data_IF_851121778643
#
_entry.id   IF_851121778643
#
_cell.length_a   1.000
_cell.length_b   1.000
_cell.length_c   1.000
_cell.angle_alpha   90.00
_cell.angle_beta   90.00
_cell.angle_gamma   90.00
#
_symmetry.space_group_name_H-M   'P 1'
#
loop_
_entity.id
_entity.type
_entity.pdbx_description
1 polymer ?
#
# COMPACT_ATOMS: atom_id res chain seq x y z
N UNK A 1 15.13 18.22 17.10
CA UNK A 1 14.96 17.27 16.74
C UNK A 1 15.01 16.87 15.40
N UNK A 2 15.45 16.08 14.08
CA UNK A 2 14.87 15.90 12.63
C UNK A 2 13.57 15.30 12.59
N UNK A 3 12.51 15.59 12.32
CA UNK A 3 11.61 14.83 12.19
C UNK A 3 11.43 14.00 10.96
N UNK A 4 10.87 12.96 10.51
CA UNK A 4 10.46 12.14 9.77
C UNK A 4 9.06 11.72 9.73
N UNK A 5 8.86 12.68 8.68
CA UNK A 5 7.00 12.38 8.85
C UNK A 5 6.17 11.49 7.81
N UNK A 6 5.65 10.68 8.08
CA UNK A 6 4.86 10.02 8.04
C UNK A 6 2.90 10.00 7.72
N UNK A 7 2.60 9.75 6.84
CA UNK A 7 1.25 10.21 6.84
C UNK A 7 -0.05 9.54 8.04
N UNK A 8 -1.39 9.98 8.28
CA UNK A 8 -1.63 9.41 9.38
C UNK A 8 -2.11 7.52 8.66
N UNK A 9 -2.73 7.69 7.70
CA UNK A 9 -2.92 6.24 7.24
C UNK A 9 -3.02 5.02 7.50
N UNK A 10 -0.97 5.44 6.88
CA UNK A 10 0.27 5.02 7.09
C UNK A 10 0.87 4.74 8.61
N UNK A 11 0.91 5.78 9.37
CA UNK A 11 1.14 5.61 10.65
C UNK A 11 0.05 4.80 11.61
N UNK A 12 -1.11 4.51 11.25
CA UNK A 12 -1.71 3.13 11.74
C UNK A 12 -1.74 2.07 11.34
N UNK A 13 -1.44 1.94 10.18
CA UNK A 13 -0.66 0.62 9.50
C UNK A 13 0.18 0.28 10.18
N UNK A 14 1.38 1.17 10.45
CA UNK A 14 2.49 0.65 10.46
C UNK A 14 2.72 0.32 12.07
N UNK A 15 1.68 0.78 13.14
CA UNK A 15 1.62 0.79 14.46
C UNK A 15 0.63 -0.83 14.70
N UNK A 16 -0.22 -1.06 14.16
CA UNK A 16 -1.38 -2.33 14.18
C UNK A 16 -0.66 -3.62 14.32
N UNK A 17 -0.86 -4.06 15.06
CA UNK A 17 -0.20 -5.69 15.18
C UNK A 17 -1.13 -6.95 15.09
N UNK A 18 -1.77 -6.26 13.58
CA UNK A 18 -2.83 -7.17 13.01
C UNK A 18 -3.72 -6.63 12.68
N UNK A 19 -4.67 -7.45 11.49
CA UNK A 19 -6.01 -6.85 11.10
C UNK A 19 -6.84 -6.26 11.53
N UNK A 20 -6.99 -6.01 12.90
CA UNK A 20 -8.31 -5.52 13.53
C UNK A 20 -7.84 -4.52 14.99
N UNK A 21 -6.60 -4.51 15.02
CA UNK A 21 -6.05 -3.30 16.13
C UNK A 21 -6.56 -2.35 16.18
N UNK A 22 -7.59 -1.95 16.82
CA UNK A 22 -8.21 -0.73 16.69
C UNK A 22 -7.83 -0.10 17.99
N UNK A 23 -6.78 -0.41 18.66
CA UNK A 23 -5.92 0.49 19.53
C UNK A 23 -4.73 1.17 19.69
N UNK A 24 -4.47 0.56 17.83
CA UNK A 24 -3.17 1.14 17.13
C UNK A 24 -3.65 2.87 17.47
N UNK A 25 -4.66 3.39 16.99
CA UNK A 25 -4.78 4.68 16.68
C UNK A 25 -4.96 5.36 18.08
N UNK A 26 -5.89 4.48 19.11
CA UNK A 26 -5.40 5.10 20.44
C UNK A 26 -4.12 5.42 21.01
N UNK A 27 -2.89 4.25 20.95
CA UNK A 27 -1.83 4.42 21.38
C UNK A 27 -1.16 5.46 20.87
N UNK A 28 -1.32 6.02 19.43
CA UNK A 28 -0.52 6.99 18.74
C UNK A 28 -1.24 8.20 19.45
N UNK A 29 -2.23 8.77 19.68
CA UNK A 29 -2.78 9.46 20.22
C UNK A 29 -2.69 9.39 21.74
N UNK A 30 -2.49 8.22 22.33
CA UNK A 30 -2.10 8.90 24.02
C UNK A 30 -1.10 9.44 24.20
N UNK A 31 0.10 9.13 23.35
CA UNK A 31 1.51 9.50 22.98
C UNK A 31 1.61 10.31 22.53
N UNK A 32 0.92 11.10 21.54
CA UNK A 32 1.02 12.22 20.91
C UNK A 32 0.48 13.32 22.09
N UNK A 33 -0.80 13.10 22.99
CA UNK A 33 -1.00 13.92 24.25
C UNK A 33 0.45 13.81 25.34
N UNK A 34 1.05 13.00 25.30
CA UNK A 34 2.18 12.83 25.86
C UNK A 34 3.21 13.64 25.91
N UNK A 35 2.78 13.99 24.41
CA UNK A 35 4.30 15.14 23.98
C UNK A 35 5.38 14.16 23.41
N UNK A 36 5.48 12.56 23.25
CA UNK A 36 6.09 11.68 22.72
C UNK A 36 6.02 11.71 21.02
N UNK A 37 4.93 11.87 20.40
CA UNK A 37 4.95 11.61 19.54
C UNK A 37 4.68 13.16 19.26
N UNK A 38 5.38 13.57 18.09
CA UNK A 38 5.15 14.90 17.49
C UNK A 38 4.29 14.92 16.01
N UNK A 39 3.28 15.38 15.81
CA UNK A 39 2.25 15.60 14.75
C UNK A 39 2.91 17.23 14.26
N UNK A 40 2.22 16.98 12.61
CA UNK A 40 1.69 18.30 11.79
C UNK A 40 0.88 17.94 10.94
N UNK A 41 -0.16 19.23 10.77
CA UNK A 41 -0.78 18.92 9.65
C UNK A 41 -0.38 19.66 8.64
N UNK A 42 -1.06 19.59 7.42
CA UNK A 42 -0.95 20.55 6.10
C UNK A 42 -1.89 21.73 6.42
N UNK A 43 -2.84 21.91 7.17
CA UNK A 43 -3.78 22.47 7.02
C UNK A 43 -4.23 22.71 8.58
N UNK A 44 -3.95 23.48 9.34
CA UNK A 44 -4.77 23.69 10.67
C UNK A 44 -5.87 24.73 10.66
N UNK A 45 -7.31 24.64 10.81
CA UNK A 45 -7.80 26.00 11.11
C UNK A 45 -8.11 25.76 12.73
N UNK A 46 -7.85 27.18 13.10
CA UNK A 46 -7.87 27.07 14.67
C UNK A 46 -8.77 28.66 14.98
N UNK A 47 -9.74 28.78 15.35
CA UNK A 47 -10.53 29.85 15.89
C UNK A 47 -10.50 30.47 14.07
N UNK A 48 -10.82 30.02 13.16
CA UNK A 48 -10.72 30.33 11.79
C UNK A 48 -9.62 30.96 11.50
N UNK A 49 -8.47 31.25 11.78
CA UNK A 49 -7.72 31.36 11.06
C UNK A 49 -7.01 30.19 10.69
N UNK A 50 -6.40 29.86 9.36
CA UNK A 50 -6.05 28.69 8.68
C UNK A 50 -4.53 28.71 8.59
N UNK A 51 -3.80 28.06 9.07
CA UNK A 51 -2.48 27.74 9.15
C UNK A 51 -1.84 26.87 8.49
N UNK A 52 -0.51 26.92 7.93
CA UNK A 52 0.07 25.58 7.38
C UNK A 52 1.08 24.71 7.56
N UNK A 53 1.23 23.72 7.34
CA UNK A 53 2.39 22.82 8.02
C UNK A 53 2.92 23.00 9.38
N UNK A 54 2.02 23.32 10.49
CA UNK A 54 1.82 23.66 11.49
C UNK A 54 1.91 22.06 12.75
N UNK A 55 3.16 22.21 13.38
CA UNK A 55 2.80 21.26 14.70
C UNK A 55 1.90 21.57 15.47
N UNK A 56 1.10 20.22 15.35
CA UNK A 56 -0.04 19.87 16.54
C UNK A 56 0.38 20.17 17.79
N UNK A 57 -0.17 21.06 18.71
CA UNK A 57 0.41 21.35 20.08
C UNK A 57 -0.26 19.46 20.73
N UNK A 58 0.50 19.10 21.71
CA UNK A 58 0.35 17.98 22.99
C UNK A 58 -1.81 18.57 23.16
N UNK A 59 -2.17 19.52 23.53
CA UNK A 59 -3.72 20.05 23.96
C UNK A 59 -4.40 19.57 22.87
N UNK A 60 -4.06 19.26 21.77
CA UNK A 60 -5.11 19.14 20.49
C UNK A 60 -5.35 17.81 20.76
N UNK A 61 -4.68 17.08 21.50
CA UNK A 61 -4.57 15.15 21.50
C UNK A 61 -5.46 15.01 22.67
N UNK A 62 -5.82 15.90 23.57
CA UNK A 62 -6.23 15.73 24.77
C UNK A 62 -7.75 14.50 25.02
N UNK A 63 -8.18 14.34 24.14
CA UNK A 63 -9.09 13.37 24.36
C UNK A 63 -8.32 11.60 24.01
N UNK A 64 -7.13 11.93 23.79
CA UNK A 64 -6.58 10.50 23.82
C UNK A 64 -6.72 9.70 22.76
N UNK A 65 -7.58 9.88 21.10
CA UNK A 65 -8.18 8.47 20.45
C UNK A 65 -9.28 8.30 20.97
N UNK A 66 -10.53 9.04 22.01
CA UNK A 66 -11.73 8.82 22.64
C UNK A 66 -12.53 9.52 21.82
N UNK A 67 -13.72 9.17 21.69
CA UNK A 67 -15.26 10.16 21.19
C UNK A 67 -14.98 11.37 20.62
N UNK A 68 -14.26 12.39 22.36
CA UNK A 68 -14.09 13.69 21.92
C UNK A 68 -12.99 14.36 20.69
N UNK A 69 -12.43 13.20 19.93
CA UNK A 69 -11.49 13.27 18.67
C UNK A 69 -12.26 12.86 17.52
N UNK A 70 -13.08 13.41 16.91
CA UNK A 70 -13.40 13.33 15.56
C UNK A 70 -11.85 12.77 14.89
N UNK A 71 -11.81 11.23 13.71
CA UNK A 71 -11.04 11.18 13.53
C UNK A 71 -11.05 10.52 12.01
N UNK A 72 -10.61 11.00 11.30
CA UNK A 72 -10.50 10.30 9.53
C UNK A 72 -8.93 10.18 9.26
N UNK A 73 -8.61 8.89 9.51
CA UNK A 73 -7.20 8.37 9.53
C UNK A 73 -7.38 8.30 7.76
N UNK A 74 -8.24 7.66 7.03
CA UNK A 74 -8.10 7.49 5.77
C UNK A 74 -7.00 8.92 5.09
N UNK A 75 -8.09 10.12 5.59
CA UNK A 75 -7.97 11.45 4.94
C UNK A 75 -6.36 11.67 5.79
N UNK A 76 -6.76 11.63 7.16
CA UNK A 76 -5.99 12.10 7.91
C UNK A 76 -6.15 13.65 8.74
N UNK A 77 -7.32 13.33 8.51
CA UNK A 77 -8.16 14.56 9.00
C UNK A 77 -8.69 14.34 10.75
N UNK A 78 -8.41 15.39 11.37
CA UNK A 78 -8.87 15.73 12.76
C UNK A 78 -9.63 16.74 13.04
N UNK A 79 -10.29 16.28 14.41
CA UNK A 79 -11.43 18.02 15.08
C UNK A 79 -11.43 17.29 16.30
N UNK A 80 -11.42 18.40 16.87
CA UNK A 80 -11.57 18.33 18.31
C UNK A 80 -12.27 19.83 18.55
N UNK A 81 -12.77 19.76 20.14
CA UNK A 81 -13.01 21.16 20.94
C UNK A 81 -12.37 20.87 22.12
N UNK A 82 -11.58 21.70 22.07
CA UNK A 82 -10.84 22.56 23.10
C UNK A 82 -11.75 23.69 24.49
N UNK A 83 -12.02 23.13 25.54
CA UNK A 83 -12.36 23.60 26.84
C UNK A 83 -14.07 24.00 25.96
N UNK A 84 -14.47 23.03 25.47
CA UNK A 84 -15.16 23.45 25.08
C UNK A 84 -15.83 24.51 23.98
N UNK A 85 -15.09 25.39 23.35
CA UNK A 85 -15.00 26.48 23.10
C UNK A 85 -14.67 26.76 22.13
N UNK A 86 -13.58 26.14 21.60
CA UNK A 86 -12.75 25.82 20.48
C UNK A 86 -12.37 24.67 19.38
N UNK A 87 -13.11 25.28 18.47
CA UNK A 87 -12.74 23.89 17.50
C UNK A 87 -12.03 23.73 16.94
N UNK A 88 -11.25 22.66 16.80
CA UNK A 88 -9.83 22.83 16.30
C UNK A 88 -10.09 21.87 14.82
N UNK A 89 -9.30 22.21 13.57
CA UNK A 89 -9.79 20.86 12.45
C UNK A 89 -8.06 20.83 11.76
N UNK A 90 -7.85 19.63 11.90
CA UNK A 90 -6.33 19.43 11.34
C UNK A 90 -6.30 18.75 10.26
N UNK A 91 -6.28 18.82 8.64
CA UNK A 91 -6.55 18.58 7.99
C UNK A 91 -4.65 17.66 6.95
N UNK A 92 -4.96 16.73 6.54
CA UNK A 92 -3.62 15.58 6.09
C UNK A 92 -2.47 15.70 6.90
N UNK A 93 -2.74 15.25 8.52
CA UNK A 93 -2.12 15.28 9.38
C UNK A 93 -0.88 14.52 9.07
N UNK A 94 -0.02 14.22 9.60
CA UNK A 94 1.68 13.20 9.75
C UNK A 94 2.40 13.26 10.99
N UNK A 95 2.46 11.98 11.10
CA UNK A 95 3.30 11.52 12.61
C UNK A 95 4.88 11.35 12.51
N UNK A 96 5.29 11.78 13.47
CA UNK A 96 7.14 11.90 13.30
C UNK A 96 7.38 10.02 13.57
N UNK A 97 7.62 9.57 12.40
CA UNK A 97 7.97 7.94 12.26
C UNK A 97 9.13 7.56 13.10
N UNK A 98 10.14 8.54 13.32
CA UNK A 98 11.02 7.41 14.45
C UNK A 98 10.73 7.73 15.93
N UNK A 99 9.58 8.56 16.22
CA UNK A 99 8.88 7.97 17.64
C UNK A 99 7.69 7.25 17.62
N UNK A 100 6.86 6.77 16.01
CA UNK A 100 6.10 5.54 15.89
C UNK A 100 6.72 4.71 16.25
N UNK A 101 8.10 4.27 15.66
CA UNK A 101 8.95 3.18 15.84
C UNK A 101 8.94 2.68 17.10
N UNK A 102 9.05 3.50 18.32
CA UNK A 102 9.62 2.85 19.91
C UNK A 102 7.89 2.45 19.62
N UNK A 103 6.90 2.31 19.61
CA UNK A 103 5.57 1.61 19.63
C UNK A 103 5.72 -0.01 19.06
N UNK A 104 6.58 -0.10 18.50
CA UNK A 104 6.55 -1.50 17.67
C UNK A 104 7.93 -2.03 18.59
N UNK A 105 8.05 -3.40 18.97
CA UNK A 105 8.78 -3.99 19.06
C UNK A 105 9.74 -4.42 18.52
N UNK A 106 11.46 -4.08 18.73
CA UNK A 106 12.90 -3.86 17.39
C UNK A 106 12.69 -5.30 16.86
N UNK A 107 12.18 -6.59 17.26
CA UNK A 107 11.92 -7.90 16.24
C UNK A 107 11.02 -7.44 15.37
N UNK A 108 9.64 -6.73 15.75
CA UNK A 108 8.53 -6.56 14.70
C UNK A 108 9.30 -5.73 13.56
N UNK A 109 9.90 -4.36 13.88
CA UNK A 109 9.54 -3.05 13.28
C UNK A 109 10.03 -3.61 11.44
N UNK A 110 10.83 -4.81 11.02
CA UNK A 110 10.91 -4.82 10.04
C UNK A 110 9.95 -5.20 9.43
N UNK A 111 8.90 -6.19 10.07
CA UNK A 111 7.57 -6.20 9.54
C UNK A 111 6.69 -5.35 9.21
N UNK A 112 6.34 -4.52 10.20
CA UNK A 112 5.50 -3.49 10.30
C UNK A 112 6.13 -1.63 9.21
N UNK A 113 7.57 -2.00 8.96
CA UNK A 113 8.44 -1.21 7.99
C UNK A 113 7.67 -2.10 6.37
N UNK A 114 7.72 -3.21 6.12
CA UNK A 114 7.13 -3.58 4.75
C UNK A 114 5.72 -3.86 4.79
N UNK A 115 4.71 -3.55 5.85
CA UNK A 115 3.52 -4.16 5.86
C UNK A 115 3.31 -2.14 5.20
N UNK A 116 3.73 -0.54 5.16
CA UNK A 116 3.84 0.23 4.79
C UNK A 116 4.66 0.48 3.31
N UNK A 117 5.49 -0.21 3.04
CA UNK A 117 6.22 0.09 2.49
C UNK A 117 5.68 0.00 0.71
N UNK A 118 5.91 0.73 -0.07
CA UNK A 118 5.40 0.77 -1.54
C UNK A 118 6.13 -0.35 -2.31
N UNK A 119 7.42 -0.94 -1.78
CA UNK A 119 8.02 -2.01 -2.39
C UNK A 119 6.99 -3.33 -1.92
N UNK A 120 6.11 -3.41 -0.79
CA UNK A 120 5.52 -5.02 -0.81
C UNK A 120 4.26 -4.54 -1.59
N UNK A 121 3.73 -3.54 -2.02
CA UNK A 121 2.41 -3.50 -2.86
C UNK A 121 2.69 -4.04 -4.15
N UNK A 122 1.73 -4.99 -4.63
CA UNK A 122 1.64 -5.56 -5.53
C UNK A 122 1.25 -4.15 -7.20
N UNK A 123 0.44 -3.18 -5.99
CA UNK A 123 -0.29 -2.17 -7.30
C UNK A 123 0.78 -1.19 -7.89
N UNK A 124 2.42 -1.54 -7.47
CA UNK A 124 3.31 -0.48 -7.58
C UNK A 124 4.18 -1.01 -8.75
N UNK A 125 4.83 -0.12 -9.26
CA UNK A 125 6.21 -0.85 -10.05
C UNK A 125 7.16 0.60 -9.97
N UNK A 126 8.66 -0.40 -9.59
CA UNK A 126 9.38 0.67 -9.43
C UNK A 126 9.96 1.60 -10.72
N UNK A 127 10.60 2.62 -10.95
CA UNK A 127 10.80 3.48 -11.92
C UNK A 127 11.74 2.75 -12.34
N UNK A 128 12.58 1.56 -11.96
CA UNK A 128 13.55 0.90 -13.05
C UNK A 128 12.68 -0.13 -13.82
N UNK A 129 12.00 -1.00 -13.30
CA UNK A 129 11.39 -1.74 -14.32
C UNK A 129 10.49 -1.05 -15.06
N UNK A 130 9.47 -0.11 -14.80
CA UNK A 130 8.65 0.74 -15.44
C UNK A 130 9.19 1.25 -16.69
N UNK A 131 10.67 1.72 -16.80
CA UNK A 131 11.45 1.76 -17.78
C UNK A 131 12.05 1.15 -18.33
N UNK A 132 11.85 0.06 -18.01
CA UNK A 132 12.63 -1.69 -18.69
C UNK A 132 11.30 -1.64 -19.56
N UNK A 133 10.03 -1.60 -19.26
CA UNK A 133 8.73 -1.92 -19.93
C UNK A 133 8.60 -0.86 -21.40
N UNK A 134 8.72 0.35 -20.64
CA UNK A 134 8.72 1.53 -21.90
C UNK A 134 9.79 1.01 -22.57
N UNK A 135 11.65 0.53 -22.19
CA UNK A 135 12.19 0.26 -23.65
C UNK A 135 11.19 -0.89 -24.40
N UNK A 136 11.44 -2.36 -24.07
CA UNK A 136 10.73 -3.23 -24.24
C UNK A 136 9.71 -2.67 -25.35
N UNK A 137 8.55 -2.24 -25.66
CA UNK A 137 7.27 -1.94 -25.70
C UNK A 137 7.78 -0.77 -27.33
N UNK A 138 9.33 -0.84 -27.41
CA UNK A 138 10.03 0.14 -29.01
C UNK A 138 9.41 1.30 -28.85
N UNK A 139 8.58 2.35 -28.45
CA UNK A 139 7.11 3.31 -28.18
C UNK A 139 8.71 4.58 -28.58
N UNK A 140 9.35 4.90 -28.17
CA UNK A 140 10.54 6.00 -28.43
C UNK A 140 11.96 5.98 -27.80
N UNK A 141 12.36 6.89 -28.29
CA UNK A 141 13.81 7.63 -27.72
C UNK A 141 13.54 8.69 -26.50
N UNK A 142 12.30 8.69 -25.99
CA UNK A 142 11.85 10.16 -25.65
C UNK A 142 10.89 9.49 -23.87
N UNK A 143 11.44 8.25 -23.77
CA UNK A 143 9.77 7.38 -22.88
C UNK A 143 10.45 7.98 -21.37
N UNK A 144 11.89 8.53 -20.91
CA UNK A 144 11.76 9.27 -19.77
C UNK A 144 10.86 10.65 -19.98
N UNK A 145 10.61 11.55 -21.08
CA UNK A 145 10.46 12.75 -20.74
C UNK A 145 8.35 11.98 -21.22
N UNK A 146 8.29 11.36 -21.58
CA UNK A 146 7.08 10.93 -21.95
C UNK A 146 6.45 10.50 -20.46
N UNK A 147 7.17 10.06 -19.77
CA UNK A 147 6.59 9.04 -17.96
C UNK A 147 6.48 10.68 -17.11
N UNK A 148 7.52 11.36 -17.04
CA UNK A 148 7.09 13.00 -16.75
C UNK A 148 6.26 13.79 -17.18
N UNK A 149 5.99 13.71 -18.49
CA UNK A 149 5.00 14.50 -18.91
C UNK A 149 3.26 13.79 -18.53
N UNK A 150 3.26 12.52 -18.12
CA UNK A 150 1.87 11.50 -17.41
C UNK A 150 2.10 12.00 -16.49
N UNK A 151 3.14 11.79 -15.73
CA UNK A 151 3.08 12.36 -14.27
C UNK A 151 2.58 13.96 -14.17
N UNK A 152 3.07 14.87 -14.84
CA UNK A 152 2.63 16.35 -14.77
C UNK A 152 1.28 16.78 -15.19
N UNK A 153 0.55 15.35 -15.90
CA UNK A 153 -0.88 15.53 -16.19
C UNK A 153 -1.72 15.51 -15.16
N UNK A 154 -0.83 14.50 -14.00
CA UNK A 154 -1.95 13.05 -13.18
C UNK A 154 -2.32 12.57 -13.65
N UNK A 155 -1.77 12.20 -15.01
CA UNK A 155 -2.04 10.17 -15.49
C UNK A 155 -1.85 9.54 -14.58
N UNK A 156 -0.40 9.64 -13.98
CA UNK A 156 0.51 8.43 -13.54
C UNK A 156 0.95 9.00 -12.06
N UNK A 157 0.33 8.19 -11.01
CA UNK A 157 0.45 8.59 -9.17
C UNK A 157 1.61 7.94 -9.42
N UNK A 158 2.64 8.95 -8.63
CA UNK A 158 3.82 8.32 -7.83
C UNK A 158 4.09 8.44 -6.44
N UNK A 159 5.40 7.75 -5.84
CA UNK A 159 5.15 7.20 -4.71
C UNK A 159 6.42 7.34 -4.61
N UNK A 160 7.23 7.91 -3.57
CA UNK A 160 8.80 7.93 -2.92
C UNK A 160 8.55 7.30 -1.64
N UNK A 161 9.97 5.91 -1.38
CA UNK A 161 10.09 5.48 -0.34
C UNK A 161 10.60 6.60 0.70
N UNK A 162 11.20 7.69 -0.06
CA UNK A 162 11.38 8.65 0.94
C UNK A 162 11.85 9.76 0.23
N UNK A 163 11.06 11.20 0.88
CA UNK A 163 11.71 12.44 -0.05
C UNK A 163 12.16 13.56 1.21
N UNK A 164 13.34 14.22 1.15
CA UNK A 164 14.05 15.07 1.71
C UNK A 164 13.77 16.55 0.81
N UNK A 165 13.19 17.66 1.66
CA UNK A 165 13.37 19.05 1.50
C UNK A 165 14.63 19.57 2.24
N UNK A 166 15.03 20.66 1.77
CA UNK A 166 15.71 21.73 1.69
C UNK A 166 15.59 22.95 1.15
N UNK A 167 15.15 23.97 1.71
CA UNK A 167 14.27 24.89 1.69
C UNK A 167 15.69 25.82 1.40
N UNK A 168 15.70 27.48 0.74
CA UNK A 168 16.28 27.76 0.81
C UNK A 168 16.86 28.37 1.90
N UNK A 169 18.28 28.69 2.02
CA UNK A 169 18.56 29.83 3.32
C UNK A 169 18.02 31.47 3.48
N UNK A 170 17.20 32.02 4.61
CA UNK A 170 16.72 33.20 4.40
C UNK A 170 17.96 34.34 4.20
N UNK A 171 17.53 35.73 4.37
CA UNK A 171 18.45 36.42 4.02
C UNK A 171 19.46 36.45 4.72
N UNK A 172 19.17 36.40 5.84
CA UNK A 172 20.33 36.15 6.89
C UNK A 172 21.56 35.01 6.92
N UNK A 173 20.90 34.07 5.92
CA UNK A 173 21.89 32.57 5.83
C UNK A 173 21.05 31.85 6.72
N UNK A 174 20.39 31.98 7.49
CA UNK A 174 19.93 31.04 8.35
C UNK A 174 18.98 30.06 7.09
N UNK A 175 19.48 28.79 7.57
CA UNK A 175 19.20 27.14 6.54
C UNK A 175 17.53 27.18 7.02
N UNK A 176 16.25 26.68 6.15
CA UNK A 176 15.35 26.62 6.82
C UNK A 176 15.41 24.97 7.20
N UNK A 177 14.85 24.74 8.50
CA UNK A 177 14.82 23.89 8.76
C UNK A 177 14.26 22.54 8.01
N UNK A 178 15.27 21.63 7.15
CA UNK A 178 15.10 20.29 5.82
C UNK A 178 14.06 19.81 6.84
N UNK A 179 12.95 18.59 5.68
CA UNK A 179 12.19 17.82 6.23
C UNK A 179 12.37 16.45 5.75
N UNK A 180 11.73 15.93 6.06
CA UNK A 180 11.87 14.64 5.68
C UNK A 180 10.54 13.91 5.80
N UNK A 181 10.24 12.88 4.83
CA UNK A 181 8.90 11.98 4.82
C UNK A 181 8.97 10.59 4.54
N UNK A 182 8.53 9.61 4.70
CA UNK A 182 8.44 8.25 4.26
C UNK A 182 7.61 8.38 3.79
N UNK A 183 7.13 7.45 2.79
CA UNK A 183 6.29 6.70 1.43
C UNK A 183 5.52 7.91 1.41
N UNK A 184 6.48 9.01 0.44
CA UNK A 184 5.71 10.24 0.49
C UNK A 184 5.18 10.04 -0.94
N UNK A 185 3.81 10.04 -0.97
CA UNK A 185 2.51 9.76 -2.35
C UNK A 185 3.21 11.66 -2.65
N UNK A 186 3.71 11.42 -3.78
CA UNK A 186 4.62 12.52 -4.78
C UNK A 186 3.68 13.06 -5.78
N UNK A 187 3.14 14.66 -4.99
CA UNK A 187 2.05 15.42 -5.38
C UNK A 187 1.84 16.19 -6.82
N UNK A 188 1.07 16.49 -7.55
CA UNK A 188 1.15 16.82 -8.66
C UNK A 188 2.12 18.44 -9.00
N UNK A 189 1.61 19.07 -7.81
CA UNK A 189 2.93 20.35 -7.67
C UNK A 189 4.56 19.76 -7.61
N UNK A 190 4.73 18.86 -7.54
CA UNK A 190 6.15 18.02 -7.31
C UNK A 190 6.02 17.82 -8.71
N UNK A 191 5.77 17.33 -9.69
CA UNK A 191 5.63 17.08 -11.07
C UNK A 191 5.79 18.27 -11.99
N UNK A 192 5.18 18.92 -11.66
CA UNK A 192 5.02 20.59 -12.17
C UNK A 192 5.97 21.42 -12.39
N UNK A 193 6.41 21.64 -10.80
CA UNK A 193 7.39 22.82 -10.72
C UNK A 193 8.79 22.07 -10.05
N UNK A 194 9.10 20.56 -10.16
CA UNK A 194 10.56 20.28 -9.85
C UNK A 194 10.86 19.58 -10.64
N UNK A 195 10.57 19.16 -11.69
CA UNK A 195 10.90 18.47 -12.73
C UNK A 195 11.65 19.00 -14.17
N UNK A 196 11.66 20.32 -14.53
CA UNK A 196 12.23 20.92 -15.36
C UNK A 196 13.80 20.61 -15.68
N UNK A 197 13.68 20.46 -17.09
CA UNK A 197 15.06 19.69 -18.16
C UNK A 197 16.35 20.72 -16.89
N UNK A 198 16.00 21.83 -17.10
CA UNK A 198 17.14 22.85 -16.47
C UNK A 198 17.64 22.85 -14.48
N UNK A 199 16.98 22.43 -13.94
CA UNK A 199 16.71 22.12 -12.99
C UNK A 199 16.31 21.03 -11.95
N UNK A 200 16.70 19.69 -12.76
CA UNK A 200 15.71 18.72 -11.98
C UNK A 200 17.29 17.53 -12.68
N UNK A 201 17.19 16.56 -12.28
CA UNK A 201 18.02 15.34 -11.94
C UNK A 201 16.92 13.95 -12.04
N UNK A 202 16.87 13.07 -13.39
CA UNK A 202 15.63 11.92 -13.57
C UNK A 202 17.06 10.64 -13.22
N UNK A 203 17.27 10.19 -12.42
CA UNK A 203 17.73 9.15 -12.31
C UNK A 203 16.66 7.68 -11.90
N UNK A 204 16.19 7.18 -13.28
CA UNK A 204 15.36 6.15 -13.64
C UNK A 204 15.60 4.88 -13.05
N UNK A 205 16.55 4.51 -13.01
CA UNK A 205 17.65 3.16 -13.10
C UNK A 205 17.81 2.94 -11.63
N UNK A 206 18.17 4.02 -10.40
CA UNK A 206 18.51 4.41 -9.20
C UNK A 206 17.08 4.41 -8.51
N UNK A 207 16.03 5.00 -9.22
CA UNK A 207 15.00 5.71 -8.64
C UNK A 207 14.94 6.77 -7.56
N UNK A 208 15.82 7.39 -8.29
CA UNK A 208 15.55 8.94 -7.31
C UNK A 208 15.34 10.12 -8.94
N UNK A 209 14.89 11.44 -8.14
CA UNK A 209 14.42 12.51 -8.74
C UNK A 209 14.90 13.61 -7.73
N UNK A 210 15.66 14.67 -8.61
CA UNK A 210 16.27 15.36 -7.76
C UNK A 210 15.41 17.02 -8.38
N UNK A 211 15.20 18.08 -7.94
CA UNK A 211 14.97 19.43 -8.19
C UNK A 211 15.06 20.37 -7.55
N UNK A 212 15.16 21.58 -8.33
CA UNK A 212 14.70 22.71 -7.87
C UNK A 212 13.35 23.16 -8.17
N UNK A 213 12.28 23.56 -7.49
CA UNK A 213 10.70 24.25 -7.55
C UNK A 213 10.34 25.20 -6.53
N UNK A 214 9.19 25.63 -7.09
CA UNK A 214 8.34 26.06 -6.21
C UNK A 214 7.02 25.24 -5.61
N UNK A 215 7.02 25.09 -4.20
CA UNK A 215 6.30 23.90 -3.44
C UNK A 215 5.21 25.03 -3.00
N UNK A 216 4.23 24.69 -1.82
CA UNK A 216 3.43 25.07 -1.29
C UNK A 216 4.14 26.28 -0.36
N UNK A 217 5.42 25.87 0.43
CA UNK A 217 5.97 26.55 1.34
C UNK A 217 7.40 27.34 0.33
N UNK A 218 7.18 27.88 -0.46
CA UNK A 218 8.10 28.80 -1.15
C UNK A 218 9.49 27.77 -2.14
N UNK A 219 10.38 28.33 -2.22
CA UNK A 219 11.13 27.98 -3.07
C UNK A 219 12.26 26.91 -2.64
N UNK A 220 12.04 25.65 -3.06
CA UNK A 220 13.08 24.35 -2.13
C UNK A 220 13.92 23.62 -3.16
N UNK A 221 14.35 22.68 -2.45
CA UNK A 221 15.21 21.73 -3.13
C UNK A 221 14.48 20.51 -2.63
N UNK A 222 14.13 19.65 -3.45
CA UNK A 222 13.62 18.37 -2.99
C UNK A 222 14.23 16.66 -3.75
N UNK A 223 14.62 16.22 -2.96
CA UNK A 223 15.64 14.59 -3.52
C UNK A 223 14.59 13.66 -3.21
N UNK A 224 14.33 13.27 -3.95
CA UNK A 224 13.08 11.67 -3.85
C UNK A 224 13.83 10.66 -4.17
N UNK A 225 13.74 8.90 -3.10
CA UNK A 225 14.40 7.88 -3.29
C UNK A 225 13.49 6.68 -3.71
N UNK A 226 13.24 5.78 -4.01
CA UNK A 226 12.70 4.96 -4.44
C UNK A 226 11.98 5.10 -5.15
N UNK A 227 11.72 6.13 -6.35
CA UNK A 227 10.42 6.26 -7.13
C UNK A 227 10.00 4.84 -7.21
N UNK A 228 8.40 4.93 -7.28
CA UNK A 228 7.35 4.18 -7.70
C UNK A 228 6.18 5.07 -8.32
N UNK A 229 5.84 3.50 -9.08
CA UNK A 229 4.60 3.78 -10.49
C UNK A 229 3.41 3.85 -9.70
N UNK A 230 2.13 3.63 -9.51
CA UNK A 230 1.21 2.94 -9.81
C UNK A 230 0.66 2.79 -11.05
N UNK A 231 0.16 0.97 -10.53
CA UNK A 231 0.13 0.73 -12.51
C UNK A 231 -1.37 0.90 -13.01
N UNK A 232 -2.08 1.57 -11.90
CA UNK A 232 -3.49 1.92 -12.71
C UNK A 232 -3.21 3.32 -13.88
N UNK A 233 -2.22 3.80 -13.63
CA UNK A 233 -1.77 5.11 -14.55
C UNK A 233 -0.99 4.31 -15.72
N UNK A 234 -0.29 3.72 -15.87
CA UNK A 234 0.76 2.83 -16.87
C UNK A 234 -0.68 2.64 -18.28
N UNK A 235 -2.28 2.55 -18.12
CA UNK A 235 -2.64 2.43 -19.23
C UNK A 235 -2.63 3.57 -20.25
N UNK A 236 -2.53 4.88 -19.55
CA UNK A 236 -2.49 5.79 -20.05
C UNK A 236 -0.95 5.91 -20.99
N UNK A 237 0.14 5.17 -20.40
CA UNK A 237 1.41 5.01 -21.30
C UNK A 237 1.04 3.85 -22.60
N UNK A 238 -0.33 3.43 -22.38
CA UNK A 238 -0.70 2.26 -22.95
C UNK A 238 0.16 1.11 -22.92
N UNK A 239 0.90 1.32 -21.78
CA UNK A 239 1.45 -0.66 -21.35
C UNK A 239 0.22 -1.42 -20.59
N UNK A 240 -0.91 -1.58 -20.67
CA UNK A 240 -1.89 -2.27 -20.24
C UNK A 240 -1.25 -3.69 -20.87
N UNK A 241 -1.01 -3.79 -21.97
CA UNK A 241 -0.80 -5.28 -22.56
C UNK A 241 -0.15 -5.42 -22.05
N UNK A 242 1.44 -5.18 -21.49
CA UNK A 242 2.52 -5.78 -21.54
C UNK A 242 2.58 -5.76 -19.08
N UNK A 243 1.97 -5.14 -18.62
CA UNK A 243 1.86 -5.45 -17.31
C UNK A 243 1.30 -6.63 -17.15
N UNK A 244 1.54 -7.63 -16.05
CA UNK A 244 1.18 -9.59 -15.92
C UNK A 244 0.00 -8.57 -15.48
N UNK A 245 -1.28 -9.40 -15.47
CA UNK A 245 -2.54 -9.81 -15.46
C UNK A 245 -2.60 -9.40 -13.74
N UNK A 246 -2.65 -8.00 -13.18
CA UNK A 246 -2.75 -8.22 -11.72
C UNK A 246 -4.21 -7.09 -11.44
N UNK A 247 -5.19 -8.36 -11.34
CA UNK A 247 -6.56 -7.80 -11.49
C UNK A 247 -7.79 -7.99 -12.44
N UNK A 248 -7.69 -8.80 -13.84
CA UNK A 248 -8.59 -9.72 -13.50
C UNK A 248 -9.15 -11.20 -12.79
N UNK A 249 -9.58 -10.94 -12.13
CA UNK A 249 -10.53 -12.18 -11.72
C UNK A 249 -10.51 -12.99 -12.86
N UNK A 250 -9.16 -14.01 -12.66
CA UNK A 250 -9.17 -15.26 -14.13
C UNK A 250 -10.86 -15.11 -14.91
N UNK A 251 -10.40 -14.16 -16.37
CA UNK A 251 -11.78 -14.88 -16.83
C UNK A 251 -11.77 -16.34 -17.19
N UNK A 252 -12.89 -16.62 -16.59
CA UNK A 252 -13.17 -17.95 -16.89
C UNK A 252 -13.50 -18.65 -18.38
N UNK A 253 -12.61 -18.44 -18.99
CA UNK A 253 -12.30 -19.06 -19.96
C UNK A 253 -12.24 -20.56 -20.37
N UNK A 254 -12.34 -21.33 -18.78
CA UNK A 254 -13.05 -22.54 -19.08
C UNK A 254 -14.29 -22.62 -18.85
N UNK A 255 -15.33 -23.67 -18.67
CA UNK A 255 -16.60 -23.86 -19.05
C UNK A 255 -16.28 -24.16 -17.17
N UNK A 256 -17.20 -23.24 -16.21
CA UNK A 256 -17.16 -23.77 -14.71
C UNK A 256 -17.29 -25.02 -14.99
N UNK A 257 -16.05 -25.85 -14.11
CA UNK A 257 -16.17 -27.38 -14.09
C UNK A 257 -17.61 -27.84 -13.43
N UNK A 258 -18.07 -28.29 -13.84
CA UNK A 258 -19.41 -29.22 -14.12
C UNK A 258 -19.67 -29.79 -12.53
N UNK A 259 -18.13 -30.35 -12.09
CA UNK A 259 -18.04 -30.53 -10.59
C UNK A 259 -16.66 -30.25 -9.90
N UNK A 260 -16.92 -29.62 -8.24
CA UNK A 260 -15.98 -29.54 -7.97
C UNK A 260 -14.74 -30.32 -7.07
N UNK A 261 -14.00 -30.60 -8.10
CA UNK A 261 -13.46 -31.61 -7.76
C UNK A 261 -12.01 -31.80 -6.73
N UNK A 262 -11.92 -30.41 -5.91
CA UNK A 262 -10.80 -30.40 -5.37
C UNK A 262 -11.92 -30.73 -3.64
N UNK A 263 -12.46 -29.78 -4.13
CA UNK A 263 -13.58 -30.54 -2.69
C UNK A 263 -14.29 -31.98 -2.60
N UNK A 264 -14.45 -32.59 -3.53
CA UNK A 264 -14.83 -34.54 -3.56
C UNK A 264 -13.54 -34.80 -3.46
N UNK A 265 -12.19 -34.58 -4.09
CA UNK A 265 -11.20 -35.15 -3.70
C UNK A 265 -10.87 -35.19 -1.84
N UNK A 266 -10.91 -34.07 -1.37
CA UNK A 266 -10.98 -33.42 -0.06
C UNK A 266 -11.87 -34.70 0.48
N UNK A 267 -13.12 -34.73 0.45
CA UNK A 267 -13.93 -35.71 1.18
C UNK A 267 -13.25 -37.31 0.97
N UNK A 268 -13.60 -37.60 -0.50
CA UNK A 268 -12.59 -39.00 -0.67
C UNK A 268 -11.49 -39.41 0.61
N UNK A 269 -10.41 -38.92 0.51
CA UNK A 269 -9.54 -38.50 1.67
C UNK A 269 -10.02 -38.67 2.86
N UNK A 270 -10.64 -37.63 3.31
CA UNK A 270 -11.88 -38.17 4.80
C UNK A 270 -12.11 -39.27 4.91
N UNK A 271 -13.01 -39.66 4.46
CA UNK A 271 -13.48 -40.59 4.40
C UNK A 271 -12.40 -42.55 4.58
N UNK A 272 -11.69 -42.29 3.76
CA UNK A 272 -10.45 -43.04 3.73
C UNK A 272 -9.85 -43.23 5.05
N UNK A 273 -9.52 -41.65 5.60
CA UNK A 273 -8.25 -41.75 6.83
C UNK A 273 -9.29 -41.23 8.51
N UNK A 274 -10.77 -41.81 8.30
CA UNK A 274 -11.72 -41.75 9.43
C UNK A 274 -12.00 -43.28 9.19
N UNK A 275 -11.53 -44.35 8.21
CA UNK A 275 -11.82 -45.31 7.99
C UNK A 275 -13.39 -45.88 7.87
N UNK A 276 -14.18 -44.67 6.90
CA UNK A 276 -15.68 -44.78 6.56
C UNK A 276 -15.62 -45.56 4.58
N UNK A 277 -14.29 -45.28 4.38
CA UNK A 277 -14.47 -45.98 3.40
C UNK A 277 -12.83 -46.91 2.90
N UNK A 278 -12.57 -48.54 3.07
CA UNK A 278 -11.45 -48.68 3.02
C UNK A 278 -11.29 -49.18 1.54
N UNK A 279 -10.82 -49.12 0.97
CA UNK A 279 -10.60 -49.22 -0.40
C UNK A 279 -9.58 -50.48 -1.02
N UNK A 280 -10.41 -51.52 -1.20
CA UNK A 280 -9.47 -52.57 -1.84
C UNK A 280 -9.48 -52.91 -3.05
N UNK A 281 -10.09 -51.95 -3.79
CA UNK A 281 -9.26 -51.86 -5.12
C UNK A 281 -9.64 -50.18 -5.72
N UNK A 282 -8.91 -49.52 -7.32
CA UNK A 282 -9.46 -48.39 -7.27
C UNK A 282 -10.76 -48.29 -8.18
N UNK A 283 -11.51 -49.62 -8.07
CA UNK A 283 -13.08 -49.06 -8.70
C UNK A 283 -14.09 -48.98 -7.48
N UNK A 284 -13.61 -48.95 -6.08
CA UNK A 284 -14.26 -48.88 -5.07
C UNK A 284 -14.25 -47.28 -5.06
N UNK A 285 -12.93 -46.54 -5.38
CA UNK A 285 -12.55 -45.08 -5.05
C UNK A 285 -13.66 -44.54 -5.87
N UNK A 286 -13.72 -45.11 -7.51
CA UNK A 286 -14.39 -44.09 -8.81
C UNK A 286 -15.80 -44.62 -8.13
N UNK A 287 -16.16 -45.49 -7.42
CA UNK A 287 -18.11 -45.74 -7.16
C UNK A 287 -18.08 -44.47 -6.26
N UNK A 288 -17.01 -44.33 -5.19
CA UNK A 288 -17.11 -43.29 -3.65
C UNK A 288 -17.48 -41.53 -4.64
N UNK A 289 -16.51 -41.49 -5.43
CA UNK A 289 -16.45 -40.28 -6.16
C UNK A 289 -18.08 -40.20 -7.21
N UNK A 290 -18.41 -41.13 -7.89
CA UNK A 290 -19.89 -41.31 -8.20
C UNK A 290 -20.66 -40.78 -7.00
N UNK A 291 -20.74 -41.74 -6.35
CA UNK A 291 -21.98 -41.18 -5.30
C UNK A 291 -21.92 -39.71 -4.61
N UNK A 292 -20.59 -39.16 -4.88
CA UNK A 292 -20.40 -38.06 -3.89
C UNK A 292 -20.68 -36.81 -5.19
N UNK A 293 -20.15 -36.88 -5.90
CA UNK A 293 -20.66 -35.76 -7.13
C UNK A 293 -22.21 -35.94 -7.90
N UNK A 294 -22.87 -37.20 -7.74
CA UNK A 294 -24.30 -37.52 -8.01
C UNK A 294 -24.71 -36.17 -7.33
N UNK A 295 -25.16 -34.98 -8.51
CA UNK A 295 -26.23 -33.69 -8.27
C UNK A 295 -27.56 -33.92 -9.25
N UNK A 296 -28.74 -34.20 -8.98
CA UNK A 296 -29.51 -34.58 -9.72
C UNK A 296 -29.74 -35.61 -10.83
N UNK A 297 -29.71 -35.67 -12.01
CA UNK A 297 -29.89 -36.48 -13.12
C UNK A 297 -28.41 -36.92 -13.51
N UNK A 298 -27.27 -35.94 -13.39
CA UNK A 298 -26.29 -35.83 -13.96
C UNK A 298 -25.20 -36.86 -13.22
N UNK A 299 -24.64 -38.31 -13.50
CA UNK A 299 -23.48 -38.63 -13.15
C UNK A 299 -22.43 -38.16 -13.61
N UNK A 300 -21.22 -37.85 -12.90
CA UNK A 300 -20.21 -37.79 -14.04
C UNK A 300 -19.68 -39.22 -14.38
N UNK A 301 -19.61 -39.37 -15.95
CA UNK A 301 -19.07 -40.70 -16.80
C UNK A 301 -17.85 -41.43 -15.55
N UNK A 302 -17.79 -42.45 -16.17
CA UNK A 302 -16.43 -43.08 -15.15
C UNK A 302 -15.19 -42.73 -15.66
N UNK A 303 -14.98 -42.18 -16.90
CA UNK A 303 -14.01 -41.77 -18.03
C UNK A 303 -13.36 -40.50 -17.13
N UNK A 304 -14.61 -40.07 -16.53
CA UNK A 304 -13.76 -38.84 -16.16
C UNK A 304 -13.53 -39.03 -14.63
N UNK A 305 -13.95 -39.86 -13.93
CA UNK A 305 -13.51 -39.95 -12.36
C UNK A 305 -12.87 -41.02 -12.67
N UNK A 306 -12.26 -41.25 -13.33
CA UNK A 306 -11.18 -42.38 -13.45
C UNK A 306 -9.76 -42.06 -13.20
N UNK A 307 -9.16 -40.71 -13.53
CA UNK A 307 -7.75 -39.73 -13.63
C UNK A 307 -7.98 -39.66 -12.12
N UNK A 308 -8.62 -39.49 -11.53
CA UNK A 308 -8.62 -38.81 -10.05
C UNK A 308 -8.54 -39.95 -9.01
N UNK A 309 -9.60 -41.05 -9.64
CA UNK A 309 -9.56 -42.12 -8.48
C UNK A 309 -8.04 -43.16 -8.41
N UNK A 310 -7.73 -42.87 -9.99
CA UNK A 310 -6.34 -43.53 -10.24
C UNK A 310 -5.18 -42.75 -8.91
N UNK A 311 -5.06 -41.25 -9.21
CA UNK A 311 -4.39 -41.04 -7.97
C UNK A 311 -4.07 -40.87 -7.01
N UNK A 312 -5.46 -41.40 -6.12
CA UNK A 312 -5.69 -41.25 -4.89
C UNK A 312 -5.35 -43.20 -4.21
N UNK A 313 -5.81 -43.71 -5.58
CA UNK A 313 -5.52 -45.55 -5.24
C UNK A 313 -3.96 -45.51 -5.39
N UNK A 314 -3.34 -45.02 -6.28
CA UNK A 314 -1.65 -45.15 -6.25
C UNK A 314 -1.39 -44.43 -5.12
N UNK A 315 -1.45 -43.20 -4.02
CA UNK A 315 -0.87 -42.93 -2.93
C UNK A 315 -1.13 -43.52 -1.65
N UNK A 316 -2.73 -44.15 -2.05
CA UNK A 316 -3.06 -44.58 -0.97
C UNK A 316 -2.28 -46.27 -0.74
N UNK A 317 -2.24 -46.74 -1.90
CA UNK A 317 -1.21 -48.05 -1.89
C UNK A 317 0.05 -47.57 -1.61
N UNK A 318 0.88 -46.79 -1.30
CA UNK A 318 1.81 -46.29 -0.50
C UNK A 318 2.15 -46.99 0.52
N UNK A 319 0.68 -46.37 1.23
CA UNK A 319 0.65 -46.34 2.78
C UNK A 319 0.67 -47.58 3.38
#
# INVERSE_FOLDING_TARGET
>A
MAHEWIKAPLASHYVADGPFDYDSRKRICERAHAGLIAAKAEVVIWQGQVERDRLLPKNFWWAEGHEALEQDWDAGDFSTWIDEKIEVKAFGVSFDFLALSELIPADRQAIALRAISVLGEENWISSRELLQLMYASQRSVRQSAELLEACRLGSVAGRAMRAVGEGKPDHYGNKSNGWTAMEWDIPLWFWRSFTDSASSNCDWQLGTVKGRGNGPNGRDFIQLQGVHFHKSGLINLGLADTLPDDASPASKRGRKPEYDWPAANNAIWGKINRGELIPQNQAQIEVAFQALLRKGEKEPSESTVRPYASRIWEEYSKA
#
